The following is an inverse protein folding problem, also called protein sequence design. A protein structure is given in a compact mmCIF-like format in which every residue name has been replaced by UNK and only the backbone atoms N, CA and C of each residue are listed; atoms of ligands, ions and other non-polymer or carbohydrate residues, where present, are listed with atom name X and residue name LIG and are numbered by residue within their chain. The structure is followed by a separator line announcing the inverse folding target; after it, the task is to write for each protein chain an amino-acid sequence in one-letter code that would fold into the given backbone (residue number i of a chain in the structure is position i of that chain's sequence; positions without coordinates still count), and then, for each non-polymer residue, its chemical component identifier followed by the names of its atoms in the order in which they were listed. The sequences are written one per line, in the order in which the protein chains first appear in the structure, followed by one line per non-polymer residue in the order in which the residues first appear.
data_IF_792330739854
#
_entry.id   IF_792330739854
#
_cell.length_a   1.000
_cell.length_b   1.000
_cell.length_c   1.000
_cell.angle_alpha   90.00
_cell.angle_beta   90.00
_cell.angle_gamma   90.00
#
_symmetry.space_group_name_H-M   'P 1'
#
loop_
_entity.id
_entity.type
_entity.pdbx_description
1 polymer ?
#
# COMPACT_ATOMS: atom_id res chain seq x y z
N UNK A 1 16.11 -40.36 2.87
CA UNK A 1 14.74 -41.12 2.16
C UNK A 1 13.46 -39.80 3.28
N UNK A 2 13.61 -40.12 4.17
CA UNK A 2 12.30 -39.01 5.08
C UNK A 2 12.93 -37.85 5.45
N UNK A 3 14.05 -37.85 5.84
CA UNK A 3 15.31 -36.90 6.05
C UNK A 3 14.65 -35.59 5.08
N UNK A 4 14.95 -36.31 4.02
CA UNK A 4 14.91 -35.74 2.28
C UNK A 4 13.50 -34.89 2.11
N UNK A 5 12.64 -35.69 2.53
CA UNK A 5 11.12 -35.01 2.36
C UNK A 5 10.88 -34.13 3.05
N UNK A 6 11.34 -34.27 4.27
CA UNK A 6 11.24 -33.17 5.14
C UNK A 6 11.69 -32.22 4.85
N UNK A 7 13.01 -32.28 4.51
CA UNK A 7 13.71 -30.80 3.65
C UNK A 7 13.08 -30.14 2.54
N UNK A 8 12.75 -30.76 1.58
CA UNK A 8 11.68 -30.59 0.33
C UNK A 8 10.50 -29.88 0.67
N UNK A 9 9.87 -30.27 1.25
CA UNK A 9 8.77 -29.63 2.28
C UNK A 9 8.76 -28.94 2.90
N UNK A 10 10.35 -27.92 3.37
CA UNK A 10 10.43 -27.20 4.13
C UNK A 10 10.71 -26.34 2.97
N UNK A 11 11.50 -26.82 2.27
CA UNK A 11 11.71 -25.38 1.19
C UNK A 11 10.25 -24.78 0.91
N UNK A 12 9.28 -26.12 0.05
CA UNK A 12 7.80 -25.49 -0.42
C UNK A 12 7.58 -24.20 0.26
N UNK A 13 7.34 -25.04 1.46
CA UNK A 13 7.02 -23.96 2.27
C UNK A 13 7.43 -22.49 2.77
N UNK A 14 8.81 -22.52 2.28
CA UNK A 14 9.38 -21.63 2.92
C UNK A 14 8.86 -20.54 1.40
N UNK A 15 9.00 -21.09 0.35
CA UNK A 15 8.76 -20.62 -0.66
C UNK A 15 7.31 -19.92 -0.92
N UNK A 16 6.26 -21.06 -0.53
CA UNK A 16 5.22 -20.42 -0.79
C UNK A 16 4.64 -19.07 0.56
N UNK A 17 5.46 -18.93 1.60
CA UNK A 17 5.40 -18.06 2.40
C UNK A 17 5.91 -16.79 1.80
N UNK A 18 7.00 -16.47 1.37
CA UNK A 18 7.82 -15.68 0.61
C UNK A 18 7.37 -15.29 -0.50
N UNK A 19 6.35 -15.86 -1.62
CA UNK A 19 5.27 -15.53 -2.25
C UNK A 19 4.23 -14.82 -1.64
N UNK A 20 3.96 -15.38 -0.76
CA UNK A 20 2.38 -14.61 0.19
C UNK A 20 3.09 -13.01 0.36
N UNK A 21 4.08 -13.31 1.09
CA UNK A 21 4.91 -12.38 1.40
C UNK A 21 4.90 -11.05 0.61
N UNK A 22 5.65 -11.72 -0.32
CA UNK A 22 5.79 -10.31 -1.66
C UNK A 22 4.91 -9.98 -2.28
N UNK A 23 3.83 -10.61 -2.27
CA UNK A 23 2.21 -9.76 -2.65
C UNK A 23 1.67 -8.89 -1.80
N UNK A 24 1.46 -8.96 -0.26
CA UNK A 24 1.54 -8.20 0.85
C UNK A 24 2.10 -7.40 0.53
N UNK A 25 3.86 -7.27 0.77
CA UNK A 25 4.84 -6.00 0.63
C UNK A 25 4.37 -4.96 -0.38
N UNK A 26 4.10 -5.79 -1.65
CA UNK A 26 3.39 -4.93 -3.03
C UNK A 26 2.34 -3.75 -2.73
N UNK A 27 1.38 -4.29 -1.99
CA UNK A 27 0.73 -3.60 -1.80
C UNK A 27 0.88 -2.40 -1.01
N UNK A 28 1.16 -2.69 -0.14
CA UNK A 28 1.84 -2.02 1.41
C UNK A 28 2.88 -0.89 0.76
N UNK A 29 3.57 -1.41 -0.56
CA UNK A 29 4.80 -0.10 -0.89
C UNK A 29 3.38 0.71 -2.24
N UNK A 30 2.82 0.01 -2.19
CA UNK A 30 1.30 0.95 -3.23
C UNK A 30 0.96 1.69 -2.61
N UNK A 31 0.33 1.41 -1.20
CA UNK A 31 -0.24 2.75 -0.31
C UNK A 31 0.28 3.05 0.43
N UNK A 32 1.74 3.32 0.35
CA UNK A 32 3.05 4.07 0.72
C UNK A 32 3.31 5.17 0.02
N UNK A 33 3.10 4.91 -1.37
CA UNK A 33 2.92 5.85 -2.87
C UNK A 33 1.84 6.39 -2.65
N UNK A 34 1.00 5.94 -2.42
CA UNK A 34 -0.21 6.82 -2.54
C UNK A 34 -0.39 7.70 -1.05
N UNK A 35 -0.41 8.05 -0.43
CA UNK A 35 0.13 8.50 1.34
C UNK A 35 1.02 9.63 1.08
N UNK A 36 2.37 9.24 0.06
CA UNK A 36 3.18 10.04 -0.17
C UNK A 36 2.50 11.06 -1.20
N UNK A 37 1.70 10.70 -1.90
CA UNK A 37 1.12 11.17 -3.03
C UNK A 37 -0.10 12.64 -2.57
N UNK A 38 -0.55 12.34 -1.60
CA UNK A 38 -1.81 12.68 -0.88
C UNK A 38 -0.74 13.60 -0.14
N UNK A 39 0.04 13.77 0.64
CA UNK A 39 0.77 14.77 1.49
C UNK A 39 1.54 15.58 0.86
N UNK A 40 1.73 15.09 -0.65
CA UNK A 40 2.47 16.51 -1.33
C UNK A 40 1.51 17.01 -1.42
N UNK A 41 0.19 16.52 -1.98
CA UNK A 41 -0.65 17.29 -2.56
C UNK A 41 -1.65 18.23 -1.59
N UNK A 42 -1.47 18.00 -0.42
CA UNK A 42 -1.54 19.00 0.89
C UNK A 42 -0.78 20.00 1.18
N UNK A 43 0.44 19.60 0.76
CA UNK A 43 1.56 20.75 0.78
C UNK A 43 1.23 21.48 -0.44
N UNK A 44 1.39 21.28 -1.84
CA UNK A 44 0.81 21.83 -3.02
C UNK A 44 -0.21 22.86 -2.76
N UNK A 45 -1.87 21.95 -1.94
CA UNK A 45 -2.61 22.94 -2.00
C UNK A 45 -2.04 23.96 -0.55
N UNK A 46 -1.79 23.71 0.45
CA UNK A 46 -1.47 25.13 1.40
C UNK A 46 -0.52 25.89 0.82
N UNK A 47 0.47 25.67 -0.17
CA UNK A 47 1.24 26.33 -0.74
C UNK A 47 0.90 27.36 -1.61
N UNK A 48 -0.39 26.98 -2.37
CA UNK A 48 -1.06 27.65 -2.89
C UNK A 48 -2.21 28.71 -2.22
N UNK A 49 -3.06 27.96 -1.60
CA UNK A 49 -3.67 29.07 -0.55
C UNK A 49 -2.83 30.15 0.25
N UNK A 50 -1.31 30.10 0.60
CA UNK A 50 -0.69 31.12 1.09
C UNK A 50 -0.46 32.15 -0.13
N UNK A 51 0.10 31.48 -1.95
CA UNK A 51 -0.06 32.30 -2.55
C UNK A 51 -1.07 33.56 -3.09
N UNK A 52 -2.74 32.76 -2.74
CA UNK A 52 -4.07 33.50 -2.91
C UNK A 52 -4.46 34.14 -1.84
N UNK A 53 -3.52 34.45 -0.65
CA UNK A 53 -4.18 35.25 0.11
C UNK A 53 -4.15 36.83 0.04
N UNK A 54 -3.78 36.88 -1.30
CA UNK A 54 -3.70 38.19 -1.41
C UNK A 54 -3.82 38.76 -3.06
N UNK A 55 -3.66 39.77 -3.93
CA UNK A 55 -3.68 39.86 -5.08
C UNK A 55 -2.79 39.48 -6.02
N UNK A 56 -3.42 38.13 -6.39
CA UNK A 56 -2.99 37.18 -7.31
C UNK A 56 -3.63 37.12 -8.45
N UNK A 57 -2.69 36.54 -9.44
CA UNK A 57 -3.45 36.41 -10.91
C UNK A 57 -4.86 35.20 -11.22
N UNK A 58 -4.04 34.59 -10.21
CA UNK A 58 -5.12 32.95 -10.37
C UNK A 58 -6.72 33.22 -9.97
N UNK A 59 -6.85 34.73 -9.05
CA UNK A 59 -8.46 35.16 -8.86
C UNK A 59 -8.94 35.40 -10.42
N UNK A 60 -8.01 36.17 -11.51
CA UNK A 60 -8.69 36.26 -12.66
C UNK A 60 -8.86 34.93 -13.56
N UNK A 61 -9.96 35.53 -14.02
CA UNK A 61 -10.98 33.80 -14.36
C UNK A 61 -10.94 32.53 -13.66
N UNK A 62 -11.01 32.80 -12.52
CA UNK A 62 -11.63 31.55 -11.67
C UNK A 62 -10.42 30.56 -11.34
N UNK A 63 -9.28 31.19 -11.69
CA UNK A 63 -7.77 30.16 -11.58
C UNK A 63 -8.06 29.26 -9.99
N UNK A 64 -8.26 30.14 -8.94
CA UNK A 64 -7.87 29.98 -7.61
C UNK A 64 -9.41 28.51 -7.27
N UNK A 65 -10.44 28.99 -8.10
CA UNK A 65 -11.47 27.58 -7.96
C UNK A 65 -10.92 26.51 -9.09
N UNK A 66 -10.54 26.85 -9.89
CA UNK A 66 -10.01 25.56 -10.79
C UNK A 66 -8.83 24.50 -10.02
N UNK A 67 -8.47 25.32 -9.50
CA UNK A 67 -7.38 24.61 -8.47
C UNK A 67 -8.03 23.91 -7.25
N UNK A 68 -8.65 24.59 -6.83
CA UNK A 68 -9.63 23.81 -5.71
C UNK A 68 -10.05 23.01 -5.76
N UNK A 69 -10.53 22.96 -6.97
CA UNK A 69 -11.37 21.33 -7.76
C UNK A 69 -10.24 20.54 -8.29
N UNK A 70 -9.87 21.03 -8.62
CA UNK A 70 -8.29 20.15 -9.49
C UNK A 70 -7.36 18.79 -7.88
N UNK A 71 -7.77 19.97 -6.89
CA UNK A 71 -7.12 19.24 -5.90
C UNK A 71 -8.28 18.08 -5.11
N UNK A 72 -9.48 18.67 -5.03
CA UNK A 72 -10.37 17.44 -5.05
C UNK A 72 -10.51 16.57 -5.45
N UNK A 73 -11.01 16.38 -6.78
CA UNK A 73 -11.03 15.30 -7.70
C UNK A 73 -9.80 14.28 -7.64
N UNK A 74 -8.19 15.39 -7.40
CA UNK A 74 -7.14 14.39 -7.26
C UNK A 74 -7.24 13.49 -5.75
N UNK A 75 -7.53 14.37 -4.31
CA UNK A 75 -7.42 14.08 -3.26
C UNK A 75 -8.65 12.51 -3.59
N UNK A 76 -9.65 12.50 -3.96
CA UNK A 76 -10.71 11.78 -4.26
C UNK A 76 -10.57 10.53 -5.01
N UNK A 77 -9.70 10.89 -5.93
CA UNK A 77 -8.72 9.38 -6.52
C UNK A 77 -7.99 8.74 -6.03
N UNK A 78 -7.13 9.22 -4.90
CA UNK A 78 -6.34 8.86 -4.35
C UNK A 78 -7.01 8.38 -3.12
N UNK A 79 -7.78 8.71 -2.80
CA UNK A 79 -8.88 8.19 -1.39
C UNK A 79 -9.37 6.85 -2.05
N UNK A 80 -9.55 7.06 -3.18
CA UNK A 80 -10.60 5.51 -3.98
C UNK A 80 -9.62 4.25 -4.08
N UNK A 81 -8.22 4.75 -4.41
CA UNK A 81 -7.15 4.06 -4.95
C UNK A 81 -6.87 3.20 -3.65
N UNK A 82 -6.70 4.05 -2.47
CA UNK A 82 -6.35 3.71 -0.87
C UNK A 82 -7.23 2.80 0.20
N UNK A 83 -8.24 3.05 -0.51
CA UNK A 83 -9.70 2.44 0.22
C UNK A 83 -9.58 0.76 -0.32
N UNK A 84 -9.48 0.94 -1.85
CA UNK A 84 -9.07 -0.64 -2.68
C UNK A 84 -7.95 -0.79 -2.45
N UNK A 85 -6.42 -0.23 -2.06
CA UNK A 85 -5.80 -1.63 -1.94
C UNK A 85 -5.19 -1.90 -0.26
N UNK A 86 -6.33 -1.25 0.43
CA UNK A 86 -6.59 -1.41 1.64
C UNK A 86 -7.14 -2.72 1.91
N UNK A 87 -8.48 -2.60 1.20
CA UNK A 87 -9.88 -3.81 0.91
C UNK A 87 -8.43 -5.09 0.58
N UNK A 88 -7.79 -4.73 -0.47
CA UNK A 88 -6.91 -6.31 -1.12
C UNK A 88 -5.97 -6.78 0.01
N UNK A 89 -4.88 -5.72 0.95
CA UNK A 89 -4.70 -6.37 1.60
C UNK A 89 -5.34 -7.10 2.77
N UNK A 90 -6.34 -6.61 3.66
CA UNK A 90 -7.44 -7.35 4.63
C UNK A 90 -7.57 -8.40 3.74
N UNK A 91 -7.86 -8.99 2.49
CA UNK A 91 -8.49 -9.86 2.20
C UNK A 91 -7.46 -11.20 1.82
N UNK A 92 -5.78 -10.53 1.54
CA UNK A 92 -5.00 -11.32 1.62
C UNK A 92 -4.25 -11.85 2.63
N UNK A 93 -5.11 -11.11 3.67
CA UNK A 93 -4.22 -11.02 4.96
C UNK A 93 -4.62 -12.69 6.16
N UNK A 94 -5.52 -13.62 5.69
CA UNK A 94 -5.55 -14.77 6.07
C UNK A 94 -4.72 -15.70 5.36
N UNK A 95 -4.49 -15.78 3.99
CA UNK A 95 -3.96 -16.43 3.14
C UNK A 95 -2.34 -16.61 3.87
N UNK A 96 -1.73 -15.16 3.61
CA UNK A 96 -0.45 -14.88 4.92
C UNK A 96 -0.41 -15.35 5.84
N UNK A 97 -1.21 -15.23 6.84
CA UNK A 97 -0.92 -16.09 7.84
C UNK A 97 -0.97 -17.46 8.17
N UNK A 98 -1.58 -18.07 7.27
CA UNK A 98 -1.98 -19.53 7.14
C UNK A 98 -0.68 -19.82 6.39
N UNK A 99 0.07 -19.53 5.38
CA UNK A 99 1.05 -19.89 5.02
C UNK A 99 2.63 -19.59 5.72
N UNK A 100 2.43 -18.88 6.54
CA UNK A 100 3.31 -18.56 8.11
C UNK A 100 3.05 -19.79 8.99
N UNK A 101 2.21 -19.82 8.94
CA UNK A 101 1.63 -20.93 10.61
C UNK A 101 1.77 -22.27 9.93
N UNK A 102 1.93 -22.83 8.49
CA UNK A 102 2.77 -23.86 8.16
C UNK A 102 4.00 -23.63 8.05
N UNK A 103 4.86 -22.87 7.83
CA UNK A 103 6.47 -22.65 8.04
C UNK A 103 6.53 -23.07 9.43
N UNK A 104 5.79 -21.93 10.03
CA UNK A 104 6.17 -22.01 11.68
C UNK A 104 6.10 -23.60 11.68
N UNK A 105 4.98 -24.25 11.38
CA UNK A 105 4.82 -25.78 12.04
C UNK A 105 6.10 -26.80 11.84
N UNK A 106 6.36 -26.87 10.24
CA UNK A 106 7.20 -27.36 9.92
C UNK A 106 8.68 -27.10 10.08
N UNK A 107 8.88 -26.11 10.72
CA UNK A 107 10.24 -25.52 11.29
C UNK A 107 10.54 -26.26 12.65
N UNK A 108 9.32 -26.55 13.56
CA UNK A 108 9.63 -26.94 14.60
C UNK A 108 9.50 -28.38 14.33
N UNK A 109 8.77 -29.07 13.59
CA UNK A 109 8.91 -30.54 13.83
C UNK A 109 10.40 -31.01 13.17
N UNK A 110 11.16 -30.19 12.16
CA UNK A 110 12.61 -30.46 11.91
C UNK A 110 13.68 -29.88 12.93
N UNK A 111 13.47 -29.13 14.01
CA UNK A 111 14.31 -28.95 14.74
C UNK A 111 14.03 -30.09 16.25
N UNK A 112 13.05 -30.82 16.36
CA UNK A 112 12.58 -31.91 17.17
C UNK A 112 12.94 -33.19 16.28
#
# INVERSE_FOLDING_TARGET
MVKDKWSDLKALVDLSFDLELQKFTKLRAEETKLVSMRDRLGEMNKDAFDQFAGVHPSHLLNGDFLWQTWVGQNLEEIGREQARLRAQAEIQKPTLRKAFGRKSVISRIMKS
#
